data_IF_427476321529
#
_entry.id   IF_427476321529
#
_cell.length_a   1.000
_cell.length_b   1.000
_cell.length_c   1.000
_cell.angle_alpha   90.00
_cell.angle_beta   90.00
_cell.angle_gamma   90.00
#
_symmetry.space_group_name_H-M   'P 1'
#
loop_
_entity.id
_entity.type
_entity.pdbx_description
1 polymer ?
#
# COMPACT_ATOMS: atom_id res chain seq x y z
N UNK A 1 15.63 7.59 -22.10
CA UNK A 1 14.91 6.27 -22.70
C UNK A 1 13.91 5.70 -21.19
N UNK A 2 12.75 5.55 -21.90
CA UNK A 2 11.79 4.35 -21.22
C UNK A 2 11.90 3.63 -20.18
N UNK A 3 13.34 3.16 -19.73
CA UNK A 3 13.35 2.76 -18.81
C UNK A 3 13.98 3.71 -17.69
N UNK A 4 14.07 4.99 -17.71
CA UNK A 4 14.40 5.86 -16.28
C UNK A 4 12.85 5.81 -15.90
N UNK A 5 11.28 5.70 -16.87
CA UNK A 5 10.05 6.27 -16.65
C UNK A 5 10.26 4.67 -15.84
N UNK A 6 10.03 3.85 -16.15
CA UNK A 6 9.79 2.11 -15.48
C UNK A 6 10.59 2.46 -14.28
N UNK A 7 11.62 2.98 -13.60
CA UNK A 7 11.87 3.03 -12.30
C UNK A 7 11.57 3.54 -11.46
N UNK A 8 10.01 4.13 -11.35
CA UNK A 8 9.21 4.63 -10.25
C UNK A 8 7.97 4.10 -10.36
N UNK A 9 7.56 3.54 -11.92
CA UNK A 9 6.14 2.38 -11.69
C UNK A 9 6.56 1.63 -13.11
N UNK A 10 6.70 0.36 -12.79
CA UNK A 10 7.56 -0.30 -13.96
C UNK A 10 6.24 -0.85 -14.85
N UNK A 11 5.74 0.25 -15.20
CA UNK A 11 4.72 -0.30 -16.99
C UNK A 11 3.11 0.07 -16.23
N UNK A 12 2.57 0.52 -14.72
CA UNK A 12 1.28 0.34 -14.30
C UNK A 12 1.11 1.99 -14.53
N UNK A 13 0.11 2.76 -14.95
CA UNK A 13 -0.65 3.61 -14.87
C UNK A 13 -1.49 3.18 -13.54
N UNK A 14 -1.32 4.29 -12.67
CA UNK A 14 -2.05 4.32 -11.03
C UNK A 14 -3.48 3.96 -11.05
N UNK A 15 -4.37 4.68 -12.28
CA UNK A 15 -5.74 4.36 -12.76
C UNK A 15 -5.58 2.44 -12.64
N UNK A 16 -4.60 2.13 -13.55
CA UNK A 16 -5.01 0.40 -13.02
C UNK A 16 -4.54 0.02 -12.28
N UNK A 17 -3.54 -0.20 -11.21
CA UNK A 17 -3.41 -0.25 -10.01
C UNK A 17 -4.31 -0.09 -8.67
N UNK A 18 -5.55 1.17 -9.15
CA UNK A 18 -6.76 1.79 -8.37
C UNK A 18 -7.70 0.04 -8.87
N UNK A 19 -8.09 0.14 -10.10
CA UNK A 19 -9.06 -1.16 -10.34
C UNK A 19 -8.82 -2.72 -9.83
N UNK A 20 -6.91 -2.84 -9.93
CA UNK A 20 -7.06 -3.73 -9.58
C UNK A 20 -6.95 -4.29 -8.03
N UNK A 21 -6.58 -3.06 -7.33
CA UNK A 21 -6.88 -2.46 -5.68
C UNK A 21 -8.26 -2.86 -5.54
N UNK A 22 -9.55 -2.43 -6.17
CA UNK A 22 -10.95 -2.71 -6.10
C UNK A 22 -11.21 -4.14 -5.88
N UNK A 23 -10.88 -4.57 -7.01
CA UNK A 23 -11.41 -6.25 -7.16
C UNK A 23 -10.57 -7.31 -6.03
N UNK A 24 -9.66 -6.80 -5.50
CA UNK A 24 -8.86 -7.16 -4.40
C UNK A 24 -9.61 -7.14 -3.43
N UNK A 25 -10.03 -5.96 -3.22
CA UNK A 25 -10.88 -5.53 -1.95
C UNK A 25 -12.05 -6.64 -1.91
N UNK A 26 -12.73 -6.27 -3.16
CA UNK A 26 -13.69 -7.07 -3.24
C UNK A 26 -13.68 -8.56 -2.72
N UNK A 27 -13.25 -8.90 -3.74
CA UNK A 27 -12.85 -10.70 -3.91
C UNK A 27 -12.28 -11.25 -1.79
N UNK A 28 -11.47 -10.49 -1.59
CA UNK A 28 -10.72 -10.54 0.14
C UNK A 28 -12.43 -10.27 0.77
N UNK A 29 -13.24 -9.50 0.69
CA UNK A 29 -13.74 -8.90 1.90
C UNK A 29 -15.12 -10.31 1.25
N UNK A 30 -15.65 -10.64 0.55
CA UNK A 30 -16.18 -11.35 -0.06
C UNK A 30 -15.65 -13.20 0.70
N UNK A 31 -14.61 -13.21 1.47
CA UNK A 31 -14.18 -14.29 1.82
C UNK A 31 -14.45 -14.06 3.19
N UNK A 32 -14.96 -12.72 3.95
CA UNK A 32 -14.99 -12.19 5.49
C UNK A 32 -13.94 -11.56 5.82
N UNK A 33 -12.95 -10.89 4.72
CA UNK A 33 -12.05 -9.87 5.21
C UNK A 33 -13.17 -8.62 5.50
N UNK A 34 -12.15 -7.51 5.88
CA UNK A 34 -12.55 -6.47 6.11
C UNK A 34 -10.93 -5.39 5.36
N UNK A 35 -10.81 -5.56 4.66
CA UNK A 35 -9.63 -4.61 3.52
C UNK A 35 -10.56 -3.58 2.98
N UNK A 36 -9.32 -2.42 2.58
CA UNK A 36 -9.62 -0.91 1.91
C UNK A 36 -8.92 -0.88 0.77
N UNK A 37 -9.34 -0.19 -0.22
CA UNK A 37 -8.51 0.16 -1.58
C UNK A 37 -6.89 0.34 -0.66
N UNK A 38 -6.82 1.26 0.18
CA UNK A 38 -5.23 1.54 0.41
C UNK A 38 -4.27 0.53 1.08
N UNK A 39 -5.31 -0.57 1.49
CA UNK A 39 -4.60 -1.79 2.05
C UNK A 39 -3.93 -2.49 1.51
N UNK A 40 -4.58 -2.74 -0.03
CA UNK A 40 -4.03 -3.32 -1.41
C UNK A 40 -3.65 -2.78 -2.11
N UNK A 41 -3.72 -1.43 -2.29
CA UNK A 41 -3.05 -1.01 -3.66
C UNK A 41 -1.47 -1.02 -3.33
N UNK A 42 -1.09 -1.49 -4.55
CA UNK A 42 0.47 -1.38 -5.24
C UNK A 42 1.58 -0.57 -5.30
N UNK A 43 2.17 -0.07 -4.42
CA UNK A 43 2.99 0.30 -3.86
C UNK A 43 4.39 0.15 -4.15
N UNK A 44 5.16 0.97 -5.39
CA UNK A 44 5.73 0.69 -6.22
C UNK A 44 7.13 1.05 -5.38
N UNK A 45 8.44 0.82 -5.49
CA UNK A 45 9.74 1.70 -5.29
C UNK A 45 10.06 1.06 -3.76
N UNK A 46 11.40 1.85 -3.34
CA UNK A 46 11.45 1.42 -1.89
C UNK A 46 10.35 1.94 -1.08
N UNK A 47 9.64 1.10 -0.29
CA UNK A 47 8.74 1.85 0.72
C UNK A 47 9.19 2.14 2.16
N UNK A 48 9.26 3.31 2.37
CA UNK A 48 10.08 3.49 3.86
C UNK A 48 9.16 2.85 4.85
N UNK A 49 10.01 1.96 5.36
CA UNK A 49 8.78 1.55 6.79
C UNK A 49 8.61 2.76 7.45
N UNK A 50 7.37 3.24 7.59
CA UNK A 50 7.18 4.29 8.39
C UNK A 50 6.81 3.34 9.41
N UNK A 51 7.62 3.16 10.54
CA UNK A 51 7.68 2.33 12.07
C UNK A 51 7.25 3.68 12.78
N UNK A 52 5.61 3.33 12.37
CA UNK A 52 4.48 4.10 13.23
C UNK A 52 4.93 3.92 14.98
N UNK A 53 6.13 4.23 15.14
CA UNK A 53 6.38 4.02 17.20
C UNK A 53 4.66 4.95 17.39
N UNK A 54 3.81 4.33 17.58
CA UNK A 54 2.31 4.12 18.22
C UNK A 54 2.88 5.57 19.38
N UNK A 55 2.19 6.34 19.20
CA UNK A 55 2.39 7.28 20.43
C UNK A 55 2.40 7.27 21.51
N UNK A 56 1.60 5.59 21.80
CA UNK A 56 1.44 5.48 23.01
C UNK A 56 2.57 4.36 23.38
N UNK A 57 3.70 4.10 22.60
CA UNK A 57 4.78 3.02 22.87
C UNK A 57 5.77 4.20 23.36
N UNK A 58 5.79 5.41 22.19
CA UNK A 58 6.90 6.70 23.18
C UNK A 58 6.88 6.85 24.56
N UNK A 59 5.26 6.52 25.08
CA UNK A 59 5.26 7.42 26.19
C UNK A 59 5.00 6.50 27.09
N UNK A 60 5.09 4.94 27.10
CA UNK A 60 5.49 4.06 27.99
C UNK A 60 6.57 4.44 27.94
N UNK A 61 7.53 4.33 27.19
CA UNK A 61 8.88 4.27 27.11
C UNK A 61 9.50 5.06 28.05
N UNK A 62 9.06 6.45 28.03
CA UNK A 62 9.52 7.68 29.21
C UNK A 62 9.40 7.64 30.56
N UNK A 63 8.57 6.54 30.95
CA UNK A 63 7.91 6.27 32.45
C UNK A 63 8.63 5.38 32.67
#
# INVERSE_FOLDING_TARGET
MWIEFDRISPIGDWRGDVHAAQISVATLNAQGGKFTIPDVMLKWGEQEEVTEVSALEEWISGL
#
